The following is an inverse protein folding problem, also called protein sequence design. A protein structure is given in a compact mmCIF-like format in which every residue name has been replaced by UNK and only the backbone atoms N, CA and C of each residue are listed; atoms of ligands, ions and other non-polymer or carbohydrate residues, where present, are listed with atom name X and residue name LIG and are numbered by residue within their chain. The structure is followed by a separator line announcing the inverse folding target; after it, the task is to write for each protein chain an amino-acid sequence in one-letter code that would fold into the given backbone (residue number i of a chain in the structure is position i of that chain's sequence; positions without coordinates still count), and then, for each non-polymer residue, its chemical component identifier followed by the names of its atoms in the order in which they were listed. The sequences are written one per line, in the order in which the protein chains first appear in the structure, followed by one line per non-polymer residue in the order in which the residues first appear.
data_IF_736796082265
#
_entry.id   IF_736796082265
#
_cell.length_a   1.000
_cell.length_b   1.000
_cell.length_c   1.000
_cell.angle_alpha   90.00
_cell.angle_beta   90.00
_cell.angle_gamma   90.00
#
_symmetry.space_group_name_H-M   'P 1'
#
loop_
_entity.id
_entity.type
_entity.pdbx_description
1 polymer ?
#
# COMPACT_ATOMS: atom_id res chain seq x y z
N UNK A 1 -32.72 -34.97 35.94
CA UNK A 1 -32.93 -33.38 35.86
C UNK A 1 -31.66 -33.27 34.57
N UNK A 2 -31.76 -32.93 33.60
CA UNK A 2 -31.14 -32.27 32.52
C UNK A 2 -29.82 -31.17 32.85
N UNK A 3 -28.82 -31.49 32.99
CA UNK A 3 -27.85 -30.30 33.01
C UNK A 3 -26.42 -30.12 31.48
N UNK A 4 -27.11 -30.33 30.59
CA UNK A 4 -25.99 -30.33 29.54
C UNK A 4 -25.45 -28.71 29.29
N UNK A 5 -24.16 -28.40 29.84
CA UNK A 5 -23.44 -27.22 29.86
C UNK A 5 -22.75 -27.51 28.45
N UNK A 6 -23.10 -26.93 26.91
CA UNK A 6 -21.79 -26.97 25.81
C UNK A 6 -21.15 -25.76 26.21
N UNK A 7 -19.96 -26.15 26.12
CA UNK A 7 -18.71 -25.09 25.94
C UNK A 7 -19.34 -24.02 24.93
N UNK A 8 -19.50 -22.68 25.44
CA UNK A 8 -19.54 -21.76 24.25
C UNK A 8 -18.38 -21.65 23.27
N UNK A 9 -18.69 -22.37 22.10
CA UNK A 9 -17.66 -22.31 21.40
C UNK A 9 -17.66 -20.11 21.22
N UNK A 10 -16.35 -19.80 21.00
CA UNK A 10 -15.97 -18.69 20.71
C UNK A 10 -15.90 -18.54 19.45
N UNK A 11 -17.21 -17.35 19.14
CA UNK A 11 -17.24 -17.08 17.89
C UNK A 11 -16.65 -16.79 16.98
N UNK A 12 -15.91 -17.04 16.04
CA UNK A 12 -14.31 -16.33 15.49
C UNK A 12 -14.93 -15.50 14.46
N UNK A 13 -14.39 -14.19 14.72
CA UNK A 13 -14.46 -13.35 13.41
C UNK A 13 -13.49 -13.26 11.92
N UNK A 14 -14.70 -13.18 11.22
CA UNK A 14 -13.93 -12.90 10.02
C UNK A 14 -14.01 -11.75 9.35
N UNK A 15 -12.41 -11.47 8.81
CA UNK A 15 -12.32 -10.05 8.27
C UNK A 15 -11.84 -10.40 6.57
N UNK A 16 -12.51 -9.49 5.85
CA UNK A 16 -11.98 -9.37 4.59
C UNK A 16 -10.32 -8.96 4.33
N UNK A 17 -9.63 -9.27 4.29
CA UNK A 17 -7.93 -9.44 4.28
C UNK A 17 -8.13 -7.55 3.23
N UNK A 18 -9.15 -7.77 2.14
CA UNK A 18 -8.28 -6.61 0.90
C UNK A 18 -8.88 -5.67 1.74
N UNK A 19 -10.37 -5.42 2.55
CA UNK A 19 -11.08 -4.12 3.27
C UNK A 19 -9.88 -4.11 4.59
N UNK A 20 -9.30 -4.81 5.28
CA UNK A 20 -8.46 -4.72 6.28
C UNK A 20 -7.46 -3.83 5.91
N UNK A 21 -6.70 -4.19 4.66
CA UNK A 21 -5.68 -3.61 4.25
C UNK A 21 -5.82 -2.28 3.34
N UNK A 22 -6.82 -2.06 3.14
CA UNK A 22 -7.34 -0.82 2.80
C UNK A 22 -7.34 0.37 3.93
N UNK A 23 -8.05 -0.02 5.15
CA UNK A 23 -8.15 0.62 6.50
C UNK A 23 -6.27 0.68 6.86
N UNK A 24 -5.51 -0.42 7.02
CA UNK A 24 -4.29 0.04 7.55
C UNK A 24 -3.31 1.02 6.76
N UNK A 25 -4.02 1.20 5.52
CA UNK A 25 -3.22 1.96 3.97
C UNK A 25 -3.66 3.56 4.32
N UNK A 26 -4.44 3.49 5.18
CA UNK A 26 -5.65 4.63 5.28
C UNK A 26 -4.97 5.32 6.68
N UNK A 27 -4.40 4.47 7.80
CA UNK A 27 -4.17 4.81 8.92
C UNK A 27 -3.21 5.16 8.61
N UNK A 28 -2.43 4.20 8.33
CA UNK A 28 -0.79 5.15 7.71
C UNK A 28 -0.66 6.44 6.98
N UNK A 29 -1.47 6.65 6.02
CA UNK A 29 -1.67 7.77 5.40
C UNK A 29 -1.89 8.83 6.47
N UNK A 30 -1.93 8.38 7.49
CA UNK A 30 -3.27 9.76 8.46
C UNK A 30 -2.14 10.07 9.47
N UNK A 31 -0.62 9.54 9.60
CA UNK A 31 0.49 9.14 10.52
C UNK A 31 1.57 9.86 9.51
N UNK A 32 1.74 9.50 8.59
CA UNK A 32 2.72 10.06 7.52
C UNK A 32 2.65 11.53 6.95
N UNK A 33 3.54 12.68 7.18
CA UNK A 33 3.60 13.77 7.13
C UNK A 33 4.05 13.92 5.72
N UNK A 34 3.25 14.75 5.03
CA UNK A 34 3.36 15.90 3.82
C UNK A 34 2.39 15.28 2.58
N UNK A 35 2.33 13.86 2.15
CA UNK A 35 1.88 13.56 1.01
C UNK A 35 0.51 13.10 1.17
N UNK A 36 -0.30 13.30 1.68
CA UNK A 36 -2.06 12.63 1.72
C UNK A 36 -2.06 11.56 0.22
N UNK A 37 -2.58 10.35 0.79
CA UNK A 37 -2.75 9.39 -0.56
C UNK A 37 -1.52 9.07 -1.47
N UNK A 38 -0.21 9.59 -0.86
CA UNK A 38 0.49 8.96 -1.58
C UNK A 38 0.57 7.41 -1.91
N UNK A 39 0.29 6.71 -0.80
CA UNK A 39 0.16 5.00 -0.74
C UNK A 39 -0.66 4.65 -1.91
N UNK A 40 -1.81 5.14 -1.77
CA UNK A 40 -3.25 5.07 -3.36
C UNK A 40 -2.20 5.00 -4.35
N UNK A 41 -2.00 6.64 -4.42
CA UNK A 41 -1.76 6.80 -6.00
C UNK A 41 -0.39 6.00 -6.08
N UNK A 42 0.45 5.45 -5.53
CA UNK A 42 1.86 4.60 -5.75
C UNK A 42 1.51 3.19 -6.09
N UNK A 43 0.05 2.94 -5.10
CA UNK A 43 -0.50 1.16 -5.26
C UNK A 43 -1.45 1.38 -6.70
N UNK A 44 -1.93 2.46 -7.17
CA UNK A 44 -2.83 2.72 -8.81
C UNK A 44 -1.82 2.62 -9.71
N UNK A 45 -0.20 2.93 -9.58
CA UNK A 45 0.60 3.34 -10.35
C UNK A 45 1.11 1.79 -11.11
N UNK A 46 1.08 0.55 -9.83
CA UNK A 46 2.10 -0.29 -9.70
C UNK A 46 1.30 -1.09 -10.09
N UNK A 47 -0.57 -1.30 -10.17
CA UNK A 47 -1.22 -1.98 -10.62
C UNK A 47 -1.20 -1.68 -11.96
N UNK A 48 -1.74 -0.38 -12.89
CA UNK A 48 -1.14 -0.03 -13.93
C UNK A 48 -0.07 -0.40 -14.91
N UNK A 49 0.98 -0.37 -14.21
CA UNK A 49 2.60 -1.52 -14.79
C UNK A 49 2.08 -2.37 -14.38
N UNK A 50 1.61 -4.22 -13.56
CA UNK A 50 1.55 -4.64 -13.97
C UNK A 50 0.30 -5.34 -15.52
N UNK A 51 -0.86 -4.00 -15.35
CA UNK A 51 -1.57 -4.76 -16.85
C UNK A 51 -1.01 -3.92 -17.92
N UNK A 52 0.06 -3.02 -18.00
CA UNK A 52 0.70 -2.83 -19.07
C UNK A 52 2.09 -4.36 -19.67
N UNK A 53 2.01 -4.72 -18.56
CA UNK A 53 3.14 -5.69 -18.70
C UNK A 53 2.45 -6.77 -18.76
N UNK A 54 1.31 -7.25 -18.64
CA UNK A 54 -0.27 -8.27 -19.62
C UNK A 54 -0.02 -9.13 -17.98
N UNK A 55 0.14 -8.81 -17.00
CA UNK A 55 0.40 -9.48 -15.73
C UNK A 55 -1.62 -10.14 -15.51
N UNK A 56 -1.72 -11.11 -15.09
CA UNK A 56 -2.71 -12.03 -14.69
C UNK A 56 -3.47 -10.65 -13.19
N UNK A 57 -5.05 -10.25 -13.52
CA UNK A 57 -5.44 -9.97 -12.66
C UNK A 57 -4.87 -9.84 -11.27
N UNK A 58 -4.89 -11.17 -11.12
CA UNK A 58 -4.89 -11.55 -9.61
C UNK A 58 -3.12 -11.20 -8.90
N UNK A 59 -2.13 -11.21 -9.83
CA UNK A 59 -1.10 -10.20 -9.62
C UNK A 59 -0.65 -8.92 -9.80
N UNK A 60 -1.76 -8.53 -10.23
CA UNK A 60 -1.92 -6.62 -10.78
C UNK A 60 -2.71 -6.72 -9.37
N UNK A 61 -4.05 -6.89 -8.50
CA UNK A 61 -4.16 -7.16 -7.25
C UNK A 61 -3.50 -7.48 -5.99
N UNK A 62 -2.71 -8.20 -6.40
CA UNK A 62 -1.51 -8.31 -5.29
C UNK A 62 -0.61 -6.79 -5.41
N UNK A 63 0.08 -6.58 -6.52
CA UNK A 63 0.73 -5.11 -6.96
C UNK A 63 -0.19 -3.91 -6.12
N UNK A 64 -1.23 -3.91 -6.47
CA UNK A 64 -2.01 -2.75 -6.17
C UNK A 64 -2.17 -2.35 -4.34
N UNK A 65 -2.02 -3.68 -3.54
CA UNK A 65 -2.17 -3.86 -2.23
C UNK A 65 -1.13 -4.15 -1.57
N UNK A 66 0.20 -4.43 -2.56
CA UNK A 66 1.44 -4.54 -1.61
C UNK A 66 2.10 -2.97 -1.77
N UNK A 67 1.51 -1.86 -2.89
CA UNK A 67 1.61 -0.59 -3.03
C UNK A 67 1.30 0.19 -1.73
N UNK A 68 -0.22 -0.18 -1.34
CA UNK A 68 -0.49 0.28 -0.43
C UNK A 68 0.05 0.53 1.20
N UNK A 69 0.90 -0.68 1.23
CA UNK A 69 1.54 -0.88 2.44
C UNK A 69 2.41 -1.10 2.55
N UNK A 70 3.39 -0.75 1.69
CA UNK A 70 5.10 -0.54 0.93
C UNK A 70 5.69 -0.02 2.06
N UNK A 71 5.64 0.80 2.46
CA UNK A 71 5.71 2.06 3.99
C UNK A 71 5.76 1.51 5.33
N UNK A 72 4.84 0.37 5.24
CA UNK A 72 4.23 0.19 6.32
C UNK A 72 5.37 -0.20 7.57
N UNK A 73 5.87 0.13 7.28
CA UNK A 73 7.69 -0.40 8.14
C UNK A 73 7.92 1.00 9.02
N UNK A 74 7.72 2.12 7.93
CA UNK A 74 8.32 3.59 8.43
C UNK A 74 7.50 3.81 9.82
N UNK A 75 8.36 3.93 10.66
CA UNK A 75 7.61 4.13 12.07
C UNK A 75 7.74 5.60 12.40
N UNK A 76 8.46 6.82 11.95
CA UNK A 76 8.72 7.73 12.68
C UNK A 76 8.97 8.55 11.44
N UNK A 77 7.98 9.58 11.67
CA UNK A 77 8.26 11.15 10.37
C UNK A 77 9.28 11.53 10.57
N UNK A 78 10.67 11.54 11.21
CA UNK A 78 11.92 12.12 11.28
C UNK A 78 12.41 10.75 10.57
N UNK A 79 12.59 9.65 10.33
CA UNK A 79 13.14 8.87 9.45
C UNK A 79 12.64 9.17 7.89
N UNK A 80 11.44 9.19 8.19
CA UNK A 80 11.01 9.65 6.43
C UNK A 80 11.24 10.83 6.02
N UNK A 81 11.67 11.89 6.66
CA UNK A 81 12.03 13.28 6.45
C UNK A 81 13.63 12.91 6.32
N UNK A 82 14.31 12.35 7.12
CA UNK A 82 15.99 12.13 6.79
C UNK A 82 15.87 11.51 5.51
N UNK A 83 15.50 10.18 5.25
CA UNK A 83 15.43 10.18 3.95
C UNK A 83 15.06 10.63 2.68
N UNK A 84 13.93 11.18 2.75
CA UNK A 84 13.65 12.49 1.72
C UNK A 84 14.70 13.51 1.09
N UNK A 85 15.20 14.04 2.26
CA UNK A 85 16.08 14.91 2.61
C UNK A 85 17.59 15.08 1.28
N UNK A 86 17.62 13.89 2.05
CA UNK A 86 19.27 13.15 1.02
C UNK A 86 18.45 12.61 -0.21
N UNK A 87 17.46 12.47 -0.73
CA UNK A 87 17.05 11.57 -1.85
C UNK A 87 16.44 12.44 -2.85
N UNK A 88 15.48 14.03 -2.48
CA UNK A 88 15.17 14.58 -3.57
C UNK A 88 15.84 15.15 -4.28
N UNK A 89 15.47 14.67 -5.66
CA UNK A 89 16.38 15.36 -6.84
C UNK A 89 16.16 16.38 -6.94
N UNK A 90 17.49 17.56 -7.56
CA UNK A 90 17.30 18.68 -7.93
C UNK A 90 16.11 18.85 -9.03
N UNK A 91 15.70 18.26 -9.90
CA UNK A 91 14.46 18.18 -10.92
C UNK A 91 13.78 16.78 -11.43
N UNK A 92 12.84 16.35 -10.01
CA UNK A 92 11.89 15.71 -10.11
C UNK A 92 11.22 15.27 -11.19
N UNK A 93 10.90 16.85 -12.26
CA UNK A 93 10.35 16.31 -13.18
C UNK A 93 11.23 15.54 -14.70
N UNK A 94 12.26 16.15 -14.66
CA UNK A 94 13.46 15.34 -16.11
C UNK A 94 13.25 14.07 -15.24
N UNK A 95 13.29 13.55 -13.78
CA UNK A 95 13.45 12.07 -14.09
C UNK A 95 12.01 11.09 -14.77
N UNK A 96 11.01 12.32 -13.85
CA UNK A 96 9.86 11.50 -14.50
C UNK A 96 9.25 11.72 -15.79
N UNK A 97 10.26 12.12 -16.91
CA UNK A 97 9.95 12.32 -18.07
C UNK A 97 10.72 11.44 -18.94
N UNK A 98 12.25 11.10 -18.48
CA UNK A 98 13.24 10.03 -18.95
C UNK A 98 12.55 8.71 -18.58
N UNK A 99 11.92 8.46 -17.18
CA UNK A 99 11.08 7.27 -17.06
C UNK A 99 9.68 6.90 -17.98
N UNK A 100 8.89 7.70 -18.14
CA UNK A 100 7.97 7.79 -19.26
C UNK A 100 8.77 7.58 -20.61
N UNK A 101 9.35 8.52 -21.29
CA UNK A 101 9.91 8.03 -22.29
C UNK A 101 11.07 6.37 -22.50
N UNK A 102 11.78 5.92 -21.50
CA UNK A 102 12.16 4.74 -21.36
C UNK A 102 10.90 3.40 -21.22
N UNK A 103 10.08 3.41 -20.77
CA UNK A 103 8.86 2.60 -21.03
C UNK A 103 8.22 2.63 -22.12
N UNK A 104 8.13 3.70 -22.39
CA UNK A 104 6.88 3.98 -24.13
C UNK A 104 7.48 3.35 -25.04
N UNK A 105 9.03 2.90 -25.54
CA UNK A 105 9.35 2.03 -26.29
C UNK A 105 9.06 0.56 -26.43
#
# INVERSE_FOLDING_TARGET
MKHSSSPDAIAGFEVDLKQALIWVARALDYVGVDDTHHSHRVAYIAYQCALALNWDLKKAEFCYFAGMIHDCGVSETQEHKMLLDELIPQDAKAHCLRGYQTLKQ
#
